data_IF_889043304820
#
_entry.id   IF_889043304820
#
_cell.length_a   1.000
_cell.length_b   1.000
_cell.length_c   1.000
_cell.angle_alpha   90.00
_cell.angle_beta   90.00
_cell.angle_gamma   90.00
#
_symmetry.space_group_name_H-M   'P 1'
#
loop_
_entity.id
_entity.type
_entity.pdbx_description
1 polymer ?
#
# COMPACT_ATOMS: atom_id res chain seq x y z
N UNK A 1 40.60 23.28 31.13
CA UNK A 1 41.18 22.44 30.21
C UNK A 1 40.04 21.57 30.21
N UNK A 2 38.65 21.32 30.82
CA UNK A 2 37.81 20.05 30.57
C UNK A 2 37.00 20.66 29.32
N UNK A 3 36.46 21.46 29.12
CA UNK A 3 35.42 21.78 27.99
C UNK A 3 35.67 21.36 26.89
N UNK A 4 37.14 21.61 26.16
CA UNK A 4 37.28 21.14 24.85
C UNK A 4 37.14 19.36 24.61
N UNK A 5 37.80 18.73 25.28
CA UNK A 5 37.27 17.36 25.43
C UNK A 5 36.02 16.66 25.27
N UNK A 6 34.86 17.35 25.55
CA UNK A 6 33.42 17.51 25.72
C UNK A 6 32.81 17.60 24.51
N UNK A 7 33.42 18.53 23.92
CA UNK A 7 32.89 19.26 22.87
C UNK A 7 33.86 18.34 21.51
N UNK A 8 34.58 17.74 21.28
CA UNK A 8 35.17 16.89 20.75
C UNK A 8 34.27 15.22 20.67
N UNK A 9 33.89 14.67 21.61
CA UNK A 9 33.24 13.87 21.66
C UNK A 9 31.55 13.93 21.11
N UNK A 10 31.54 14.99 21.60
CA UNK A 10 29.92 15.28 20.74
C UNK A 10 30.02 15.53 19.41
N UNK A 11 31.09 16.14 18.55
CA UNK A 11 31.18 16.55 17.28
C UNK A 11 31.27 14.77 16.46
N UNK A 12 31.89 14.21 17.48
CA UNK A 12 32.25 12.64 16.96
C UNK A 12 31.73 11.78 17.03
N UNK A 13 30.52 11.71 18.20
CA UNK A 13 28.84 11.76 18.22
C UNK A 13 28.32 11.99 17.24
N UNK A 14 27.88 13.10 16.86
CA UNK A 14 27.47 13.75 15.68
C UNK A 14 27.56 13.03 14.33
N UNK A 15 28.79 13.28 13.85
CA UNK A 15 29.41 12.70 12.82
C UNK A 15 29.05 11.13 12.73
N UNK A 16 29.03 9.89 13.23
CA UNK A 16 28.76 9.00 13.50
C UNK A 16 27.02 8.70 13.31
N UNK A 17 26.17 9.49 13.75
CA UNK A 17 25.04 9.30 13.66
C UNK A 17 24.73 9.85 12.22
N UNK A 18 25.32 10.38 11.59
CA UNK A 18 24.70 10.79 10.19
C UNK A 18 25.37 10.14 8.74
N UNK A 19 26.45 9.55 9.63
CA UNK A 19 26.56 7.71 8.41
C UNK A 19 25.58 6.73 8.85
N UNK A 20 24.87 6.99 9.64
CA UNK A 20 23.84 5.92 9.36
C UNK A 20 22.84 5.97 8.45
N UNK A 21 22.73 4.46 7.62
CA UNK A 21 21.94 4.62 6.08
C UNK A 21 20.40 5.33 6.99
N UNK A 22 20.15 6.10 6.59
CA UNK A 22 18.54 6.46 6.84
C UNK A 22 17.91 5.52 6.08
N UNK A 23 17.22 4.55 6.29
CA UNK A 23 16.18 3.72 5.72
C UNK A 23 14.83 5.10 5.23
N UNK A 24 15.37 5.61 4.34
CA UNK A 24 14.08 5.55 3.57
C UNK A 24 12.96 4.38 3.49
N UNK A 25 11.75 5.50 3.60
CA UNK A 25 10.53 4.39 3.38
C UNK A 25 10.49 4.07 2.11
N UNK A 26 11.15 2.96 1.37
CA UNK A 26 11.16 2.17 0.54
C UNK A 26 10.07 2.19 -0.29
N UNK A 27 9.66 2.99 -1.53
CA UNK A 27 8.10 2.72 -2.31
C UNK A 27 7.85 1.16 -2.47
N UNK A 28 6.87 0.64 -1.65
CA UNK A 28 6.55 -0.35 -1.76
C UNK A 28 5.92 -0.93 -3.28
N UNK A 29 6.99 -1.27 -4.32
CA UNK A 29 6.31 -1.87 -5.69
C UNK A 29 4.83 -2.90 -5.63
N UNK A 30 3.93 -3.09 -6.46
CA UNK A 30 3.16 -3.92 -6.98
C UNK A 30 3.73 -5.24 -6.68
N UNK A 31 3.41 -6.10 -5.34
CA UNK A 31 3.84 -7.24 -5.07
C UNK A 31 4.12 -8.30 -5.65
N UNK A 32 2.83 -8.12 -6.85
CA UNK A 32 3.05 -9.59 -7.90
C UNK A 32 3.31 -8.46 -9.40
N UNK A 33 2.96 -9.96 -10.45
CA UNK A 33 3.06 -9.43 -11.70
C UNK A 33 1.64 -8.96 -12.65
N UNK A 34 0.66 -9.28 -11.52
CA UNK A 34 -0.95 -9.21 -11.90
C UNK A 34 -1.10 -7.85 -11.20
N UNK A 35 -0.42 -7.67 -10.04
CA UNK A 35 -0.35 -6.43 -9.65
C UNK A 35 -0.14 -5.34 -10.12
N UNK A 36 1.11 -5.43 -10.66
CA UNK A 36 2.06 -4.68 -11.91
C UNK A 36 1.88 -3.97 -12.99
N UNK A 37 1.18 -5.32 -13.66
CA UNK A 37 0.79 -5.23 -14.68
C UNK A 37 -0.68 -4.37 -14.78
N UNK A 38 -1.57 -4.61 -13.61
CA UNK A 38 -2.60 -3.31 -13.50
C UNK A 38 -1.94 -1.73 -13.37
N UNK A 39 -1.16 -1.88 -12.44
CA UNK A 39 -0.39 -0.34 -12.17
C UNK A 39 -0.01 0.13 -13.57
N UNK A 40 0.62 -0.85 -14.30
CA UNK A 40 1.44 -0.35 -15.03
C UNK A 40 0.52 -0.08 -16.03
N UNK A 41 -0.66 -0.18 -16.37
CA UNK A 41 -1.56 -0.14 -17.27
C UNK A 41 -2.05 1.19 -17.38
N UNK A 42 -2.15 1.97 -15.93
CA UNK A 42 -2.90 2.78 -15.38
C UNK A 42 -2.40 4.28 -14.82
N UNK A 43 -0.98 3.86 -14.27
CA UNK A 43 -0.60 4.68 -13.20
C UNK A 43 0.46 4.70 -13.55
N UNK A 44 1.28 3.67 -14.73
CA UNK A 44 2.94 4.08 -15.20
C UNK A 44 2.59 5.79 -16.35
N UNK A 45 2.19 5.79 -16.90
CA UNK A 45 1.90 6.75 -18.13
C UNK A 45 1.60 7.87 -17.16
N UNK A 46 1.14 8.04 -15.69
CA UNK A 46 1.57 9.00 -15.05
C UNK A 46 2.74 9.16 -14.12
N UNK A 47 2.67 8.25 -13.73
CA UNK A 47 4.49 8.24 -13.20
C UNK A 47 5.70 8.76 -14.07
N UNK A 48 5.45 8.52 -15.94
CA UNK A 48 6.47 8.41 -17.10
C UNK A 48 6.24 10.16 -17.35
N UNK A 49 5.00 10.72 -16.67
CA UNK A 49 4.92 11.79 -17.37
C UNK A 49 4.41 11.83 -18.71
N UNK A 50 3.57 10.69 -19.22
CA UNK A 50 3.02 10.54 -20.18
C UNK A 50 1.22 11.79 -20.49
N UNK A 51 1.25 11.22 -19.84
CA UNK A 51 -0.41 11.97 -19.26
C UNK A 51 -0.56 12.81 -17.53
N UNK A 52 -1.21 13.94 -17.96
CA UNK A 52 -1.53 14.59 -17.02
C UNK A 52 -3.10 14.53 -16.29
N UNK A 53 -3.15 13.50 -15.72
CA UNK A 53 -4.02 13.12 -14.77
C UNK A 53 -4.12 12.68 -13.61
N UNK A 54 -4.93 12.51 -12.64
CA UNK A 54 -3.94 11.94 -11.20
C UNK A 54 -4.18 10.36 -11.47
N UNK A 55 -3.42 10.32 -10.51
CA UNK A 55 -3.20 8.95 -9.75
C UNK A 55 -4.58 7.83 -9.96
N UNK A 56 -4.56 6.68 -9.95
CA UNK A 56 -5.67 5.67 -9.64
C UNK A 56 -5.59 4.77 -8.75
N UNK A 57 -4.41 4.54 -8.41
CA UNK A 57 -3.93 4.02 -7.07
C UNK A 57 -2.91 4.18 -6.00
N UNK A 58 -1.69 5.10 -6.96
CA UNK A 58 -0.72 6.06 -6.42
C UNK A 58 0.13 5.76 -6.86
N UNK A 59 1.86 6.38 -6.44
CA UNK A 59 2.99 6.20 -7.00
C UNK A 59 3.34 4.78 -6.61
N UNK A 60 3.02 4.09 -5.15
CA UNK A 60 3.69 3.21 -4.53
C UNK A 60 2.30 2.50 -3.62
N UNK A 61 2.58 1.14 -3.34
CA UNK A 61 2.04 0.73 -2.14
C UNK A 61 2.34 1.05 -1.10
N UNK A 62 1.56 0.96 0.35
CA UNK A 62 1.45 1.24 1.88
C UNK A 62 2.27 0.23 2.42
N UNK A 63 1.75 -1.42 1.88
CA UNK A 63 2.34 -2.31 1.89
C UNK A 63 2.73 -3.60 1.19
N UNK A 64 3.35 -4.26 1.45
CA UNK A 64 3.57 -5.17 0.53
C UNK A 64 2.58 -6.20 0.26
N UNK A 65 2.14 -7.78 -0.17
CA UNK A 65 1.27 -8.34 -0.70
C UNK A 65 0.80 -8.77 0.70
N UNK A 66 -0.78 -8.77 1.10
CA UNK A 66 -1.13 -9.20 2.43
C UNK A 66 -2.54 -10.35 1.83
N UNK A 67 -2.35 -11.78 2.61
CA UNK A 67 -3.72 -12.89 2.51
C UNK A 67 -4.76 -12.19 3.54
N UNK A 68 -5.89 -11.84 3.11
CA UNK A 68 -7.26 -11.52 4.44
C UNK A 68 -8.18 -12.53 3.88
N UNK A 69 -8.62 -12.91 5.35
CA UNK A 69 -9.71 -13.81 4.73
C UNK A 69 -11.16 -13.37 3.69
N UNK A 70 -11.62 -14.10 2.98
CA UNK A 70 -12.12 -14.53 1.90
C UNK A 70 -13.28 -14.81 1.57
N UNK A 71 -14.42 -15.35 2.13
CA UNK A 71 -15.11 -16.69 2.37
C UNK A 71 -15.02 -17.26 0.84
N UNK A 72 -15.91 -16.64 -0.09
CA UNK A 72 -15.96 -17.05 -1.67
C UNK A 72 -14.24 -17.60 -2.53
N UNK A 73 -13.43 -17.23 -1.68
CA UNK A 73 -11.33 -17.32 -2.59
C UNK A 73 -11.70 -18.89 -1.75
N UNK A 74 -10.40 -19.59 -2.65
CA UNK A 74 -10.01 -20.60 -2.93
C UNK A 74 -9.57 -20.73 -1.55
N UNK A 75 -9.28 -21.60 -0.56
CA UNK A 75 -8.25 -21.39 0.41
C UNK A 75 -8.84 -20.21 1.52
N UNK A 76 -10.20 -19.55 1.43
CA UNK A 76 -10.87 -18.84 2.13
C UNK A 76 -9.86 -17.37 2.84
N UNK A 77 -8.99 -17.42 1.59
CA UNK A 77 -8.34 -15.87 1.64
C UNK A 77 -7.98 -15.61 0.11
N UNK A 78 -8.02 -14.23 0.08
CA UNK A 78 -7.85 -12.91 -1.06
C UNK A 78 -6.61 -12.43 -1.04
N UNK A 79 -5.67 -12.18 -1.78
CA UNK A 79 -4.32 -11.53 -2.16
C UNK A 79 -5.08 -9.87 -2.01
N UNK A 80 -3.89 -9.28 -1.44
CA UNK A 80 -4.46 -7.66 -1.51
C UNK A 80 -3.09 -7.30 -1.19
N UNK A 81 -3.03 -5.53 -1.72
CA UNK A 81 -1.97 -4.80 -1.51
C UNK A 81 -2.64 -3.39 -1.67
N UNK A 82 -2.29 -2.37 -0.44
CA UNK A 82 -2.91 -1.48 0.00
C UNK A 82 -1.73 -0.37 -0.92
N UNK A 83 -2.84 0.69 -1.36
CA UNK A 83 -2.17 1.80 -1.59
C UNK A 83 -2.87 3.38 -1.33
N UNK A 84 -2.49 4.26 -1.90
CA UNK A 84 -3.01 6.09 -1.48
C UNK A 84 -4.30 6.14 -1.65
N UNK A 85 -5.08 5.38 -2.86
CA UNK A 85 -6.29 5.68 -3.63
C UNK A 85 -7.06 5.02 -3.51
N UNK A 86 -6.50 3.05 -3.20
CA UNK A 86 -7.78 2.18 -2.86
C UNK A 86 -6.76 0.94 -2.53
N UNK A 87 -7.48 -0.45 -2.33
CA UNK A 87 -7.01 -1.63 -2.56
C UNK A 87 -7.03 -1.94 -4.03
N UNK A 88 -5.98 -3.22 -3.96
CA UNK A 88 -6.31 -4.38 -5.28
C UNK A 88 -5.81 -5.29 -4.66
N UNK A 89 -7.05 -6.47 -5.02
CA UNK A 89 -7.56 -7.58 -4.69
C UNK A 89 -7.50 -8.51 -5.61
N UNK A 90 -7.05 -9.55 -4.83
CA UNK A 90 -7.29 -11.34 -6.14
C UNK A 90 -8.27 -12.22 -4.93
N UNK A 91 -9.65 -12.05 -5.80
CA UNK A 91 -10.53 -12.64 -4.92
C UNK A 91 -10.87 -14.37 -5.15
N UNK A 92 -10.23 -14.55 -6.42
CA UNK A 92 -10.58 -15.77 -7.39
C UNK A 92 -8.94 -16.26 -7.76
N UNK A 93 -8.09 -16.76 -7.30
CA UNK A 93 -6.63 -16.95 -7.57
C UNK A 93 -6.92 -17.98 -9.28
N UNK A 94 -7.60 -19.30 -8.99
CA UNK A 94 -7.79 -19.68 -9.77
C UNK A 94 -8.57 -19.43 -11.42
N UNK A 95 -8.88 -18.19 -11.66
CA UNK A 95 -9.47 -17.22 -12.51
C UNK A 95 -8.37 -17.05 -13.64
N UNK A 96 -8.70 -16.64 -14.82
CA UNK A 96 -8.30 -16.37 -15.92
C UNK A 96 -7.44 -15.04 -15.70
N UNK A 97 -6.12 -15.36 -15.09
CA UNK A 97 -5.27 -13.92 -14.92
C UNK A 97 -5.16 -13.00 -15.88
N UNK A 98 -5.44 -13.67 -17.32
CA UNK A 98 -5.20 -12.40 -18.49
C UNK A 98 -6.82 -11.47 -18.64
N UNK A 99 -7.44 -12.02 -17.53
CA UNK A 99 -8.68 -11.43 -17.27
C UNK A 99 -8.35 -9.63 -17.04
N UNK A 100 -9.62 -8.64 -17.36
CA UNK A 100 -8.82 -7.00 -17.02
C UNK A 100 -9.62 -7.18 -15.32
N UNK A 101 -10.78 -8.13 -15.06
CA UNK A 101 -11.30 -8.00 -14.20
C UNK A 101 -10.23 -9.22 -12.79
N UNK A 102 -9.74 -9.50 -13.19
CA UNK A 102 -8.43 -10.61 -12.23
C UNK A 102 -7.75 -9.91 -11.14
N UNK A 103 -8.24 -8.44 -11.47
CA UNK A 103 -7.18 -7.60 -10.47
C UNK A 103 -8.57 -6.55 -10.40
N UNK A 104 -9.38 -6.73 -8.62
CA UNK A 104 -10.64 -5.56 -8.29
C UNK A 104 -9.79 -4.36 -7.92
N UNK A 105 -10.42 -3.49 -7.71
CA UNK A 105 -10.70 -2.60 -6.69
C UNK A 105 -11.67 -2.64 -5.38
N UNK A 106 -10.57 -2.76 -4.45
CA UNK A 106 -11.57 -3.08 -3.21
C UNK A 106 -12.09 -1.78 -2.45
N UNK A 107 -12.86 -2.53 -2.09
CA UNK A 107 -14.08 -1.06 -1.20
C UNK A 107 -13.49 -0.45 -0.20
N UNK A 108 -12.19 -0.44 -0.37
CA UNK A 108 -11.61 0.04 1.32
C UNK A 108 -11.86 1.45 1.71
N UNK A 109 -12.19 2.25 0.46
CA UNK A 109 -12.94 3.78 1.50
C UNK A 109 -14.15 3.89 2.08
N UNK A 110 -15.09 2.63 1.58
CA UNK A 110 -16.62 2.25 2.02
C UNK A 110 -16.16 1.74 3.47
N UNK A 111 -15.03 0.73 3.22
CA UNK A 111 -14.86 0.31 4.08
C UNK A 111 -14.33 1.15 5.83
N UNK A 112 -13.55 1.96 4.85
CA UNK A 112 -13.18 2.76 6.36
C UNK A 112 -14.12 3.91 6.91
N UNK A 113 -14.84 4.42 5.67
CA UNK A 113 -15.92 5.33 6.32
C UNK A 113 -17.13 4.61 7.13
N UNK A 114 -17.93 3.01 6.54
CA UNK A 114 -18.53 2.74 7.27
C UNK A 114 -18.29 1.60 8.94
N UNK A 115 -16.61 1.55 8.71
CA UNK A 115 -16.12 0.52 9.71
C UNK A 115 -16.87 -0.80 9.58
N UNK A 116 -17.36 -1.39 8.21
CA UNK A 116 -18.01 -2.50 8.00
C UNK A 116 -16.99 -2.93 6.87
N UNK A 117 -15.83 -4.07 7.07
CA UNK A 117 -15.04 -4.63 6.57
C UNK A 117 -15.76 -6.04 5.16
N UNK A 118 -15.14 -5.49 4.28
CA UNK A 118 -15.85 -6.91 3.64
C UNK A 118 -14.78 -8.34 3.61
N UNK A 119 -15.37 -9.38 4.33
CA UNK A 119 -14.55 -11.06 4.10
C UNK A 119 -15.29 -11.90 3.59
N UNK A 120 -16.23 -11.26 2.82
CA UNK A 120 -16.98 -12.47 1.27
C UNK A 120 -17.87 -11.48 0.71
N UNK A 121 -18.73 -11.84 -0.60
CA UNK A 121 -19.16 -10.75 -1.11
C UNK A 121 -20.72 -10.13 -0.47
N UNK A 122 -21.10 -10.93 0.39
CA UNK A 122 -21.83 -10.46 1.23
C UNK A 122 -21.85 -10.19 2.90
N UNK A 123 -19.97 -10.74 3.36
CA UNK A 123 -20.38 -11.10 4.73
C UNK A 123 -19.33 -9.61 5.17
N UNK A 124 -19.25 -9.34 5.92
CA UNK A 124 -18.74 -8.39 6.79
C UNK A 124 -18.82 -8.17 8.01
N UNK A 125 -17.41 -7.83 8.43
CA UNK A 125 -16.53 -7.84 9.71
C UNK A 125 -16.95 -6.19 10.44
N UNK A 126 -17.80 -6.27 11.44
CA UNK A 126 -17.41 -4.48 11.99
C UNK A 126 -16.46 -4.62 12.46
N UNK A 127 -15.82 -2.75 12.84
CA UNK A 127 -14.38 -2.20 12.95
C UNK A 127 -15.31 -1.04 13.22
N UNK A 128 -13.96 -0.33 13.50
CA UNK A 128 -14.35 1.06 14.45
C UNK A 128 -14.05 1.55 13.07
N UNK A 129 -15.31 2.91 12.14
CA UNK A 129 -14.72 3.41 11.48
C UNK A 129 -13.12 4.22 11.38
N UNK A 130 -12.32 4.98 10.35
CA UNK A 130 -11.53 5.46 10.48
C UNK A 130 -11.55 6.94 10.95
N UNK A 131 -11.13 7.42 11.91
CA UNK A 131 -10.98 8.86 12.73
C UNK A 131 -9.73 9.46 11.86
N UNK A 132 -10.35 9.87 10.91
CA UNK A 132 -8.48 10.68 10.06
C UNK A 132 -10.20 11.73 9.00
N UNK A 133 -9.63 13.29 9.30
CA UNK A 133 -10.20 14.46 8.84
C UNK A 133 -10.42 14.42 6.74
N UNK A 134 -10.93 14.27 6.81
CA UNK A 134 -11.57 14.34 5.02
C UNK A 134 -11.04 15.42 4.77
N UNK A 135 -9.99 16.10 3.96
CA UNK A 135 -9.94 17.14 3.33
C UNK A 135 -10.62 17.31 2.02
N UNK A 136 -10.78 18.53 1.69
CA UNK A 136 -11.85 18.55 0.14
C UNK A 136 -11.35 19.40 -0.53
#
# INVERSE_FOLDING_TARGET
MHSSRRITVAALLFLVLSLLPQAAAQAEAPGNEHFQRTWARTDKPVADGQVSRTWMWGPEGFTGEIQEPYAESSGGLRTVQYFDKSRMEITTPGADPNSIWYVTNGLLVVELISGQMQVGHFVFDPRSPAEVNVAG
#
